data_IF_852963765981
#
_entry.id   IF_852963765981
#
_cell.length_a   1.000
_cell.length_b   1.000
_cell.length_c   1.000
_cell.angle_alpha   90.00
_cell.angle_beta   90.00
_cell.angle_gamma   90.00
#
_symmetry.space_group_name_H-M   'P 1'
#
loop_
_entity.id
_entity.type
_entity.pdbx_description
1 polymer ?
#
# COMPACT_ATOMS: atom_id res chain seq x y z
N UNK A 1 -29.30 -59.79 -38.30
CA UNK A 1 -28.92 -59.10 -36.82
C UNK A 1 -27.62 -59.01 -37.10
N UNK A 2 -27.30 -57.80 -37.20
CA UNK A 2 -25.54 -57.97 -37.30
C UNK A 2 -25.09 -56.84 -36.31
N UNK A 3 -24.65 -58.05 -35.06
CA UNK A 3 -23.67 -56.99 -33.92
C UNK A 3 -22.68 -56.00 -34.57
N UNK A 4 -22.71 -54.61 -33.81
CA UNK A 4 -22.07 -54.01 -33.83
C UNK A 4 -21.38 -54.02 -32.54
N UNK A 5 -19.65 -54.05 -32.98
CA UNK A 5 -18.73 -53.90 -31.47
C UNK A 5 -18.47 -52.44 -31.59
N UNK A 6 -18.80 -52.39 -30.08
CA UNK A 6 -18.55 -51.10 -29.85
C UNK A 6 -16.83 -50.99 -29.50
N UNK A 7 -16.02 -50.38 -30.19
CA UNK A 7 -14.44 -50.48 -29.77
C UNK A 7 -14.58 -49.14 -28.44
N UNK A 8 -14.10 -49.58 -27.92
CA UNK A 8 -13.83 -48.07 -26.79
C UNK A 8 -12.12 -47.85 -26.64
N UNK A 9 -12.30 -46.80 -27.33
CA UNK A 9 -10.30 -46.51 -27.02
C UNK A 9 -9.70 -45.59 -26.09
N UNK A 10 -9.19 -46.08 -24.85
CA UNK A 10 -8.36 -45.64 -23.68
C UNK A 10 -8.04 -44.32 -24.27
N UNK A 11 -8.24 -43.21 -23.63
CA UNK A 11 -7.82 -41.76 -23.77
C UNK A 11 -6.63 -42.15 -22.19
N UNK A 12 -5.42 -41.91 -23.44
CA UNK A 12 -4.31 -42.02 -22.20
C UNK A 12 -4.35 -40.22 -22.20
N UNK A 13 -4.76 -39.86 -20.62
CA UNK A 13 -4.10 -38.21 -20.20
C UNK A 13 -3.00 -38.55 -20.02
N UNK A 14 -2.04 -38.18 -20.72
CA UNK A 14 -1.13 -37.12 -21.03
C UNK A 14 -1.23 -36.39 -19.95
N UNK A 15 -0.70 -36.52 -18.52
CA UNK A 15 -0.46 -34.92 -17.82
C UNK A 15 1.23 -34.91 -18.11
N UNK A 16 1.10 -34.26 -19.26
CA UNK A 16 2.22 -33.31 -19.44
C UNK A 16 2.76 -32.70 -18.07
N UNK A 17 3.54 -33.01 -17.69
CA UNK A 17 4.53 -32.03 -16.42
C UNK A 17 4.95 -30.64 -17.57
N UNK A 18 4.56 -30.18 -17.69
CA UNK A 18 5.14 -28.45 -17.91
C UNK A 18 6.03 -28.37 -16.79
N UNK A 19 7.74 -28.75 -17.28
CA UNK A 19 8.28 -28.37 -16.22
C UNK A 19 8.81 -26.72 -17.19
N UNK A 20 8.13 -26.01 -16.40
CA UNK A 20 8.56 -24.66 -17.24
C UNK A 20 9.85 -24.60 -16.54
N UNK A 21 10.71 -24.04 -17.87
CA UNK A 21 12.04 -23.95 -18.17
C UNK A 21 11.66 -22.50 -17.61
N UNK A 22 11.97 -22.28 -16.58
CA UNK A 22 11.75 -20.62 -16.06
C UNK A 22 12.51 -19.34 -16.92
N UNK A 23 12.02 -19.14 -17.95
CA UNK A 23 12.57 -17.94 -18.86
C UNK A 23 12.62 -16.54 -18.04
N UNK A 24 13.07 -15.67 -18.28
CA UNK A 24 13.59 -14.36 -17.52
C UNK A 24 12.05 -14.06 -18.15
N UNK A 25 11.24 -12.97 -16.84
CA UNK A 25 10.30 -12.49 -17.56
C UNK A 25 10.78 -10.94 -16.93
N UNK A 26 9.74 -10.15 -17.33
CA UNK A 26 9.40 -8.71 -17.21
C UNK A 26 8.29 -8.39 -16.72
N UNK A 27 8.48 -7.31 -15.68
CA UNK A 27 7.08 -6.35 -14.89
C UNK A 27 7.86 -4.93 -14.73
N UNK A 28 6.80 -4.06 -14.87
CA UNK A 28 6.56 -2.93 -13.66
C UNK A 28 6.09 -2.77 -12.97
N UNK A 29 6.95 -1.86 -11.34
CA UNK A 29 5.96 -1.70 -10.02
C UNK A 29 5.61 -0.52 -10.51
N UNK A 30 4.14 -0.44 -10.30
CA UNK A 30 3.76 0.72 -9.79
C UNK A 30 2.99 0.97 -8.35
N UNK A 31 3.52 1.97 -7.86
CA UNK A 31 2.64 2.60 -6.54
C UNK A 31 1.50 3.85 -6.48
N UNK A 32 0.22 3.19 -6.28
CA UNK A 32 -0.62 4.21 -6.04
C UNK A 32 -1.11 4.46 -4.76
N UNK A 33 -1.62 5.99 -4.59
CA UNK A 33 -2.18 6.17 -3.09
C UNK A 33 -3.37 7.10 -3.33
N UNK A 34 -4.58 6.80 -2.41
CA UNK A 34 -5.72 7.84 -2.42
C UNK A 34 -5.70 8.21 -0.63
N UNK A 35 -5.63 9.66 -0.58
CA UNK A 35 -5.45 10.00 0.54
C UNK A 35 -6.77 11.11 0.91
N UNK A 36 -7.59 11.11 1.99
CA UNK A 36 -8.82 11.65 2.76
C UNK A 36 -8.31 12.29 3.82
N UNK A 37 -8.66 13.52 4.07
CA UNK A 37 -8.79 13.85 5.82
C UNK A 37 -10.06 14.44 5.84
N UNK A 38 -10.94 13.64 7.00
CA UNK A 38 -12.67 13.78 7.05
C UNK A 38 -13.21 12.85 8.52
N UNK A 39 -14.45 13.73 8.57
CA UNK A 39 -14.70 13.38 9.89
C UNK A 39 -15.60 11.61 9.58
N UNK A 40 -15.04 10.48 10.37
CA UNK A 40 -15.63 9.57 10.37
C UNK A 40 -16.27 8.93 11.71
N UNK A 41 -17.38 9.29 11.92
CA UNK A 41 -18.56 8.57 13.04
C UNK A 41 -18.02 9.55 14.20
N UNK A 42 -17.68 11.04 13.87
CA UNK A 42 -17.54 11.94 15.33
C UNK A 42 -16.03 11.95 15.14
N UNK A 43 -14.68 11.45 14.84
CA UNK A 43 -13.69 11.26 15.05
C UNK A 43 -12.67 11.79 13.69
N UNK A 44 -12.29 12.94 13.54
CA UNK A 44 -11.38 13.19 12.30
C UNK A 44 -10.18 12.31 11.92
N UNK A 45 -10.24 11.92 10.48
CA UNK A 45 -8.75 10.63 10.61
C UNK A 45 -8.75 10.80 9.36
N UNK A 46 -6.88 10.67 9.42
CA UNK A 46 -6.68 10.81 7.62
C UNK A 46 -6.41 9.51 7.13
N UNK A 47 -7.00 9.08 6.59
CA UNK A 47 -7.35 7.78 5.84
C UNK A 47 -6.00 7.79 4.16
N UNK A 48 -5.86 6.68 4.16
CA UNK A 48 -4.56 6.41 2.81
C UNK A 48 -4.98 4.98 2.55
N UNK A 49 -5.27 5.12 1.37
CA UNK A 49 -5.88 3.66 0.61
C UNK A 49 -4.45 3.72 -0.18
N UNK A 50 -3.83 2.68 -0.22
CA UNK A 50 -3.09 2.23 -1.32
C UNK A 50 -2.61 0.77 -2.14
N UNK A 51 -2.06 0.57 -3.28
CA UNK A 51 -2.34 -0.24 -4.26
C UNK A 51 -0.75 -0.53 -4.43
N UNK A 52 -0.25 -1.51 -4.37
CA UNK A 52 1.41 -2.18 -5.17
C UNK A 52 0.83 -3.48 -6.20
N UNK A 53 1.59 -2.63 -7.18
CA UNK A 53 1.03 -3.90 -8.64
C UNK A 53 2.17 -4.21 -9.20
N UNK A 54 2.55 -5.22 -9.87
CA UNK A 54 2.79 -5.03 -11.23
C UNK A 54 2.19 -5.13 -12.32
N UNK A 55 2.91 -4.83 -13.48
CA UNK A 55 2.36 -4.65 -14.69
C UNK A 55 2.85 -5.69 -15.63
N UNK A 56 2.44 -5.85 -16.72
CA UNK A 56 3.03 -6.76 -17.34
C UNK A 56 3.00 -5.99 -18.39
N UNK A 57 4.03 -5.97 -20.32
CA UNK A 57 4.04 -5.20 -21.08
C UNK A 57 2.52 -5.09 -21.59
N UNK A 58 2.16 -5.41 -21.19
CA UNK A 58 0.75 -5.15 -21.87
C UNK A 58 -0.58 -4.14 -21.25
N UNK A 59 -0.03 -3.99 -20.06
CA UNK A 59 -0.25 -3.37 -19.01
C UNK A 59 -1.68 -4.33 -18.07
N UNK A 60 -1.83 -5.32 -18.07
CA UNK A 60 -2.15 -6.19 -17.00
C UNK A 60 -1.41 -5.97 -15.96
N UNK A 61 -2.58 -6.68 -14.87
CA UNK A 61 -2.16 -6.95 -13.11
C UNK A 61 -1.71 -8.48 -12.95
N UNK A 62 -0.45 -7.91 -13.25
CA UNK A 62 0.45 -9.46 -12.91
C UNK A 62 0.15 -10.33 -11.58
N UNK A 63 0.64 -9.10 -10.38
CA UNK A 63 0.06 -9.43 -8.95
C UNK A 63 -0.30 -8.61 -8.17
N UNK A 64 -1.40 -8.49 -7.94
CA UNK A 64 -1.79 -6.71 -6.89
C UNK A 64 -1.79 -7.05 -5.32
N UNK A 65 -1.26 -5.89 -4.46
CA UNK A 65 -1.54 -5.96 -3.23
C UNK A 65 -2.00 -4.67 -2.43
N UNK A 66 -3.73 -4.31 -1.82
CA UNK A 66 -4.07 -3.20 -1.36
C UNK A 66 -3.88 -3.16 -0.02
N UNK A 67 -4.20 -2.02 0.53
CA UNK A 67 -4.21 -1.86 2.01
C UNK A 67 -4.72 -0.56 2.50
N UNK A 68 -4.94 -0.25 3.34
CA UNK A 68 -5.75 1.05 3.57
C UNK A 68 -5.08 1.14 5.64
N UNK A 69 -4.48 2.52 6.09
CA UNK A 69 -4.69 2.90 7.36
C UNK A 69 -5.37 3.73 7.40
N UNK A 70 -5.50 3.89 8.53
CA UNK A 70 -6.31 4.89 9.17
C UNK A 70 -5.78 5.81 10.96
N UNK A 71 -5.34 7.09 10.76
CA UNK A 71 -5.24 7.28 11.57
C UNK A 71 -5.77 8.20 11.79
N UNK A 72 -6.99 8.20 13.12
CA UNK A 72 -7.75 8.87 13.76
C UNK A 72 -7.36 9.83 14.76
N UNK A 73 -7.41 10.79 14.72
CA UNK A 73 -6.86 11.98 15.53
C UNK A 73 -7.85 12.55 16.57
N UNK A 74 -7.06 12.23 18.30
CA UNK A 74 -7.69 13.02 19.24
C UNK A 74 -6.92 14.05 19.75
N UNK A 75 -7.20 15.23 20.12
CA UNK A 75 -6.72 16.28 20.70
C UNK A 75 -6.67 16.62 21.91
N UNK A 76 -6.25 17.20 22.74
CA UNK A 76 -6.21 17.73 24.55
C UNK A 76 -5.53 19.59 24.25
N UNK A 77 -6.22 20.17 24.63
CA UNK A 77 -5.68 21.49 25.01
C UNK A 77 -5.05 21.63 26.43
N UNK A 78 -4.07 22.28 26.89
CA UNK A 78 -2.95 22.23 27.28
C UNK A 78 -3.49 23.74 28.45
N UNK A 79 -2.56 23.58 29.44
CA UNK A 79 -3.10 24.81 30.17
C UNK A 79 -2.55 25.92 29.63
N UNK A 80 -1.14 26.23 28.80
CA UNK A 80 -0.90 26.86 28.13
C UNK A 80 -1.86 27.55 26.55
N UNK A 81 -2.67 26.81 27.02
CA UNK A 81 -3.93 27.44 25.38
C UNK A 81 -3.46 26.34 24.31
N UNK A 82 -2.14 25.33 24.22
CA UNK A 82 -1.65 24.69 23.10
C UNK A 82 -2.38 23.74 23.14
N UNK A 83 -1.95 22.31 21.58
CA UNK A 83 -3.20 21.49 21.89
C UNK A 83 -2.29 20.54 21.78
N UNK A 84 -2.09 19.50 22.01
CA UNK A 84 -1.66 18.15 22.52
C UNK A 84 -2.21 17.15 21.02
N UNK A 85 -1.93 16.47 20.22
CA UNK A 85 -2.28 15.53 19.47
C UNK A 85 -2.15 14.01 19.95
N UNK A 86 -3.02 13.25 19.82
CA UNK A 86 -2.85 11.63 20.14
C UNK A 86 -3.86 10.87 19.02
N UNK A 87 -3.27 9.79 18.70
CA UNK A 87 -3.95 8.85 18.09
C UNK A 87 -4.83 8.02 18.86
N UNK A 88 -6.09 7.78 18.92
CA UNK A 88 -7.19 6.38 19.06
C UNK A 88 -7.03 4.89 18.12
N UNK A 89 -6.30 5.08 17.22
CA UNK A 89 -5.88 3.90 16.19
C UNK A 89 -4.92 2.85 17.02
N UNK A 90 -5.83 1.83 16.66
CA UNK A 90 -4.46 0.56 17.30
C UNK A 90 -2.93 0.89 16.64
N UNK A 91 -2.15 0.31 17.55
CA UNK A 91 -0.65 0.64 17.05
C UNK A 91 -0.05 -0.63 17.42
N UNK A 92 1.17 -0.93 16.94
CA UNK A 92 2.43 -1.57 16.97
C UNK A 92 3.70 -0.86 16.99
N UNK A 93 4.71 -1.61 16.84
CA UNK A 93 6.10 -0.93 16.80
C UNK A 93 6.13 -0.23 15.70
N UNK A 94 5.80 -0.52 14.37
CA UNK A 94 5.78 0.28 13.29
C UNK A 94 4.73 1.41 13.31
N UNK A 95 4.14 1.82 14.39
CA UNK A 95 3.24 2.47 14.61
C UNK A 95 1.59 2.39 14.81
N UNK A 96 0.81 3.29 13.38
CA UNK A 96 -0.59 3.22 13.14
C UNK A 96 -0.83 1.94 12.36
N UNK A 97 -1.58 0.76 12.62
CA UNK A 97 -1.93 -0.09 11.99
C UNK A 97 -2.87 -0.09 10.98
N UNK A 98 -2.26 -0.79 9.64
CA UNK A 98 -3.25 -0.91 9.00
C UNK A 98 -4.71 -1.73 8.70
N UNK A 99 -5.07 -1.81 7.72
CA UNK A 99 -6.43 -2.45 7.37
C UNK A 99 -5.79 -3.95 7.69
N UNK A 100 -5.00 -4.63 6.68
CA UNK A 100 -4.42 -6.07 6.83
C UNK A 100 -3.94 -6.47 7.58
N UNK A 101 -3.27 -5.61 8.78
CA UNK A 101 -2.42 -5.79 10.21
C UNK A 101 -3.43 -5.77 11.38
N UNK A 102 -4.75 -5.24 11.31
CA UNK A 102 -6.03 -5.30 12.03
C UNK A 102 -6.51 -6.73 11.86
N UNK A 103 -6.85 -7.56 10.58
CA UNK A 103 -7.73 -8.00 10.46
C UNK A 103 -8.67 -8.32 10.95
N UNK A 104 -9.02 -9.57 11.81
CA UNK A 104 -10.30 -9.38 12.32
C UNK A 104 -10.38 -8.66 13.57
N UNK A 105 -9.48 -7.84 14.11
CA UNK A 105 -9.38 -6.33 14.76
C UNK A 105 -10.21 -5.53 14.62
N UNK A 106 -10.51 -5.41 12.92
CA UNK A 106 -10.97 -4.49 12.30
C UNK A 106 -12.47 -4.79 12.92
N UNK A 107 -13.12 -5.53 12.53
CA UNK A 107 -14.20 -5.64 13.47
C UNK A 107 -15.38 -5.79 12.18
N UNK A 108 -14.96 -5.84 11.00
CA UNK A 108 -15.99 -5.44 9.65
C UNK A 108 -17.03 -6.81 9.55
N UNK A 109 -16.64 -7.98 9.71
CA UNK A 109 -17.10 -9.26 9.96
C UNK A 109 -18.61 -9.17 10.13
N UNK A 110 -19.05 -8.29 11.77
CA UNK A 110 -20.14 -8.03 12.39
C UNK A 110 -20.89 -6.81 11.97
N UNK A 111 -20.51 -5.98 10.85
CA UNK A 111 -21.35 -5.13 10.09
C UNK A 111 -20.93 -5.16 8.56
N UNK A 112 -20.35 -5.90 7.90
CA UNK A 112 -20.45 -6.76 6.36
C UNK A 112 -21.81 -7.61 6.24
N UNK A 113 -22.14 -6.96 4.44
CA UNK A 113 -23.32 -7.62 4.33
C UNK A 113 -22.72 -8.94 4.25
N UNK A 114 -21.38 -9.61 3.95
CA UNK A 114 -21.33 -10.72 3.13
C UNK A 114 -20.56 -11.71 4.72
N UNK A 115 -20.42 -10.61 6.17
CA UNK A 115 -20.23 -11.41 7.13
C UNK A 115 -18.67 -12.09 7.07
N UNK A 116 -17.83 -11.32 6.42
CA UNK A 116 -16.87 -11.44 5.82
C UNK A 116 -15.78 -10.51 6.38
N UNK A 117 -14.02 -10.74 6.70
CA UNK A 117 -13.69 -9.46 7.45
C UNK A 117 -13.00 -8.77 6.36
N UNK A 118 -12.48 -7.23 6.90
CA UNK A 118 -12.29 -6.36 5.47
C UNK A 118 -10.96 -6.89 4.98
N UNK A 119 -9.82 -7.43 5.55
CA UNK A 119 -9.08 -8.04 5.01
C UNK A 119 -8.92 -9.38 4.01
N UNK A 120 -9.71 -9.82 4.16
CA UNK A 120 -10.09 -11.27 2.69
C UNK A 120 -10.97 -10.43 2.26
N UNK A 121 -11.59 -9.38 1.73
CA UNK A 121 -12.22 -8.53 0.85
C UNK A 121 -11.26 -7.76 -0.01
N UNK A 122 -10.64 -7.51 0.52
CA UNK A 122 -9.08 -6.34 0.49
C UNK A 122 -8.66 -7.82 -0.77
N UNK A 123 -7.96 -8.51 -0.18
CA UNK A 123 -7.42 -10.00 -0.72
C UNK A 123 -8.24 -10.32 -1.79
N UNK A 124 -9.75 -10.32 -1.74
CA UNK A 124 -10.61 -10.90 -3.12
C UNK A 124 -10.85 -9.59 -4.42
N UNK A 125 -11.01 -8.54 -3.47
CA UNK A 125 -10.68 -7.63 -4.56
C UNK A 125 -8.99 -7.84 -5.74
N UNK A 126 -8.19 -8.17 -4.93
CA UNK A 126 -6.45 -8.20 -5.24
C UNK A 126 -6.84 -9.25 -6.46
N UNK A 127 -7.04 -10.23 -6.07
CA UNK A 127 -7.14 -11.49 -6.87
C UNK A 127 -8.20 -11.50 -8.16
N UNK A 128 -9.07 -10.81 -7.92
CA UNK A 128 -10.14 -10.47 -9.18
C UNK A 128 -9.59 -9.36 -9.71
N UNK A 129 -8.47 -8.80 -9.69
CA UNK A 129 -7.53 -7.76 -10.61
C UNK A 129 -6.57 -8.34 -11.29
N UNK A 130 -6.03 -10.07 -11.06
CA UNK A 130 -4.80 -9.95 -11.48
C UNK A 130 -5.27 -10.55 -13.25
N UNK A 131 -4.75 -10.77 -14.05
CA UNK A 131 -5.00 -10.45 -15.55
C UNK A 131 -6.29 -9.53 -16.27
N UNK A 132 -6.18 -8.76 -15.67
CA UNK A 132 -7.17 -7.28 -16.03
C UNK A 132 -6.17 -6.25 -16.58
N UNK A 133 -6.94 -5.28 -17.40
CA UNK A 133 -6.29 -3.66 -17.66
C UNK A 133 -6.92 -3.17 -16.51
N UNK A 134 -6.67 -1.60 -16.21
CA UNK A 134 -7.12 -0.91 -15.30
C UNK A 134 -8.64 -0.49 -15.80
N UNK A 135 -8.85 -0.61 -17.41
CA UNK A 135 -9.78 -0.05 -17.86
C UNK A 135 -10.82 -1.29 -17.79
N UNK A 136 -10.41 -2.35 -17.85
CA UNK A 136 -11.81 -3.44 -17.51
C UNK A 136 -12.08 -3.74 -15.72
N UNK A 137 -11.33 -3.51 -14.92
CA UNK A 137 -10.70 -3.34 -13.67
C UNK A 137 -12.38 -2.25 -13.11
N UNK A 138 -12.14 -0.80 -13.38
CA UNK A 138 -12.79 0.29 -13.81
C UNK A 138 -14.20 -0.39 -14.19
N UNK A 139 -14.00 -0.58 -15.22
CA UNK A 139 -15.96 -1.27 -15.87
C UNK A 139 -16.80 -2.13 -14.62
N UNK A 140 -16.45 -3.00 -14.02
CA UNK A 140 -16.65 -3.29 -13.03
C UNK A 140 -17.45 -3.31 -12.17
N UNK A 141 -19.05 -3.25 -12.14
CA UNK A 141 -20.28 -3.08 -11.28
C UNK A 141 -19.91 -3.61 -9.83
N UNK A 142 -19.55 -4.84 -9.75
CA UNK A 142 -18.98 -5.67 -8.35
C UNK A 142 -18.12 -6.47 -8.61
N UNK A 143 -17.74 -6.88 -7.56
CA UNK A 143 -17.11 -8.00 -7.12
C UNK A 143 -17.23 -9.17 -6.72
N UNK A 144 -17.20 -10.76 -6.17
CA UNK A 144 -18.12 -11.28 -5.86
C UNK A 144 -17.22 -11.64 -4.98
N UNK A 145 -17.72 -11.91 -3.60
CA UNK A 145 -17.26 -11.65 -2.31
C UNK A 145 -16.89 -10.84 -1.61
N UNK A 146 -16.99 -9.42 -2.33
CA UNK A 146 -16.34 -8.11 -1.92
C UNK A 146 -17.59 -6.98 -1.54
N UNK A 147 -17.91 -6.62 -0.51
CA UNK A 147 -19.24 -5.37 -0.52
C UNK A 147 -18.60 -4.35 0.47
N UNK A 148 -17.45 -4.01 0.54
CA UNK A 148 -16.85 -2.89 1.32
C UNK A 148 -16.76 -1.93 -0.32
N UNK A 149 -16.26 -0.23 -0.20
CA UNK A 149 -16.17 0.40 -0.95
C UNK A 149 -15.26 0.38 -1.65
N UNK A 150 -14.37 -0.04 -2.94
CA UNK A 150 -13.30 -0.14 -3.34
C UNK A 150 -12.55 1.02 -4.21
N UNK A 151 -13.61 1.85 -4.33
CA UNK A 151 -13.39 3.27 -4.94
C UNK A 151 -12.24 3.91 -4.56
N UNK A 152 -11.50 3.75 -4.07
CA UNK A 152 -10.52 4.40 -3.53
C UNK A 152 -9.44 3.31 -3.62
N UNK A 153 -9.21 2.07 -3.67
CA UNK A 153 -8.25 0.90 -4.34
C UNK A 153 -8.46 1.47 -5.95
N UNK A 154 -9.43 1.35 -6.46
CA UNK A 154 -9.30 1.69 -8.12
C UNK A 154 -8.75 2.83 -8.25
N UNK A 155 -9.18 3.81 -7.55
CA UNK A 155 -8.28 5.12 -8.12
C UNK A 155 -6.86 5.29 -7.33
N UNK A 156 -6.13 4.10 -6.74
CA UNK A 156 -5.23 4.38 -6.43
C UNK A 156 -4.08 3.38 -7.50
N UNK A 157 -4.86 2.29 -8.06
CA UNK A 157 -4.63 1.27 -9.07
C UNK A 157 -4.57 2.04 -9.98
N UNK A 158 -5.44 3.08 -10.51
CA UNK A 158 -4.93 3.84 -11.72
C UNK A 158 -3.64 4.87 -11.64
N UNK A 159 -3.26 5.57 -10.19
CA UNK A 159 -2.30 5.74 -10.00
C UNK A 159 -1.37 5.05 -9.95
N UNK A 160 -1.07 3.74 -9.59
CA UNK A 160 0.10 3.13 -9.41
C UNK A 160 0.12 2.65 -10.87
N UNK A 161 -0.48 2.53 -12.10
CA UNK A 161 -0.29 2.72 -13.61
C UNK A 161 0.19 3.37 -13.99
N UNK A 162 0.02 4.85 -13.70
CA UNK A 162 0.66 5.95 -14.22
C UNK A 162 1.89 6.27 -14.18
N UNK A 163 1.79 5.52 -12.51
CA UNK A 163 3.65 6.20 -11.92
C UNK A 163 4.15 4.68 -11.75
N UNK A 164 4.03 3.47 -12.72
CA UNK A 164 4.67 2.76 -12.62
C UNK A 164 6.17 3.10 -13.43
N UNK A 165 7.12 2.49 -13.06
CA UNK A 165 8.58 2.56 -13.22
C UNK A 165 9.16 1.54 -13.99
N UNK A 166 10.16 1.59 -14.30
CA UNK A 166 10.58 0.71 -15.95
C UNK A 166 10.71 -0.76 -15.56
N UNK A 167 10.26 -1.54 -16.71
CA UNK A 167 10.23 -2.90 -16.49
C UNK A 167 11.62 -3.51 -16.22
N UNK A 168 11.32 -4.03 -14.83
CA UNK A 168 12.47 -4.76 -14.42
C UNK A 168 12.18 -6.41 -14.65
N UNK A 169 13.23 -7.06 -14.79
CA UNK A 169 13.94 -8.89 -14.79
C UNK A 169 13.74 -9.85 -13.81
N UNK A 170 12.68 -10.36 -14.04
CA UNK A 170 12.77 -11.91 -12.71
C UNK A 170 12.31 -13.30 -12.98
N UNK A 171 12.52 -13.85 -12.06
CA UNK A 171 12.50 -15.12 -12.45
C UNK A 171 11.19 -15.87 -10.95
N UNK A 172 10.61 -17.31 -11.81
CA UNK A 172 9.92 -17.90 -10.73
C UNK A 172 8.88 -17.58 -10.51
N UNK A 173 7.99 -17.39 -8.96
CA UNK A 173 6.41 -16.39 -9.05
C UNK A 173 7.10 -15.23 -8.11
N UNK A 174 6.19 -14.56 -8.73
CA UNK A 174 6.04 -12.98 -8.31
C UNK A 174 4.96 -12.62 -7.30
N UNK A 175 5.39 -11.99 -6.51
CA UNK A 175 4.34 -11.63 -5.24
C UNK A 175 4.38 -9.81 -5.18
N UNK A 176 3.20 -9.11 -4.75
CA UNK A 176 2.76 -7.74 -4.39
C UNK A 176 3.20 -8.06 -3.16
N UNK A 177 3.54 -7.05 -2.73
CA UNK A 177 3.45 -6.78 -1.03
C UNK A 177 3.42 -5.14 -0.80
N UNK A 178 2.71 -4.97 0.02
CA UNK A 178 2.03 -3.64 0.37
C UNK A 178 2.71 -3.35 2.34
N UNK A 179 3.24 -2.56 2.28
CA UNK A 179 4.00 -2.29 3.73
C UNK A 179 3.51 -0.54 4.12
N UNK A 180 3.32 -0.39 5.11
CA UNK A 180 2.67 0.88 6.01
C UNK A 180 3.40 1.30 7.23
N UNK A 181 3.91 2.49 7.30
CA UNK A 181 4.56 2.66 9.01
C UNK A 181 3.55 4.21 8.93
N UNK A 182 2.72 4.37 10.32
CA UNK A 182 1.90 5.55 10.11
C UNK A 182 2.26 6.00 11.63
N UNK A 183 2.61 7.16 11.56
CA UNK A 183 2.86 8.08 12.81
C UNK A 183 2.06 9.98 13.35
N UNK A 184 1.56 9.73 14.42
CA UNK A 184 1.26 11.28 14.59
C UNK A 184 1.96 11.58 15.63
N UNK A 185 2.40 12.81 15.22
CA UNK A 185 3.09 13.46 16.44
C UNK A 185 2.20 14.35 16.98
N UNK A 186 2.38 14.53 18.80
CA UNK A 186 2.14 15.40 19.37
C UNK A 186 1.72 17.27 18.82
N UNK A 187 2.69 17.15 17.93
CA UNK A 187 2.24 18.68 17.14
C UNK A 187 1.40 18.71 16.11
N UNK A 188 0.48 17.11 15.73
CA UNK A 188 -0.43 17.37 14.84
C UNK A 188 -0.34 17.03 13.14
N UNK A 189 1.37 16.30 13.22
CA UNK A 189 1.70 15.86 12.14
C UNK A 189 0.98 14.37 12.03
N UNK A 190 0.91 14.03 11.00
CA UNK A 190 0.39 12.15 10.59
C UNK A 190 1.43 12.10 9.28
N UNK A 191 2.25 11.38 9.54
CA UNK A 191 2.86 10.95 8.16
C UNK A 191 2.90 9.16 8.39
N UNK A 192 3.12 9.48 6.83
CA UNK A 192 2.53 7.31 6.67
C UNK A 192 3.36 7.46 5.24
N UNK A 193 4.56 6.53 5.95
CA UNK A 193 5.57 5.66 4.67
C UNK A 193 4.56 4.70 4.35
N UNK A 194 4.96 4.43 3.07
CA UNK A 194 4.24 3.42 2.14
C UNK A 194 5.90 2.82 1.23
N UNK A 195 5.71 1.65 1.26
CA UNK A 195 6.21 0.82 0.02
C UNK A 195 5.49 -0.20 -0.45
N UNK A 196 5.82 -0.19 -1.78
CA UNK A 196 5.19 -1.42 -2.92
C UNK A 196 6.34 -1.97 -3.53
N UNK A 197 6.67 -3.25 -3.05
CA UNK A 197 7.82 -4.06 -2.88
C UNK A 197 6.96 -5.54 -4.05
N UNK A 198 7.91 -5.79 -5.11
CA UNK A 198 7.47 -7.21 -5.84
C UNK A 198 8.47 -8.06 -5.63
N UNK A 199 8.10 -9.33 -5.39
CA UNK A 199 8.87 -10.21 -4.20
C UNK A 199 8.77 -10.87 -5.11
N UNK A 200 10.05 -12.10 -5.25
CA UNK A 200 10.35 -13.39 -6.20
C UNK A 200 11.11 -13.94 -5.18
N UNK A 201 10.96 -15.36 -4.29
CA UNK A 201 11.90 -16.21 -3.73
C UNK A 201 12.64 -15.22 -2.13
N UNK A 202 11.29 -14.82 -1.63
CA UNK A 202 11.19 -13.84 -0.89
C UNK A 202 12.08 -12.77 -0.73
N UNK A 203 13.18 -12.85 -1.90
CA UNK A 203 13.74 -11.02 -1.71
C UNK A 203 12.96 -10.07 -2.84
N UNK A 204 13.27 -9.17 -2.70
CA UNK A 204 12.65 -7.88 -3.66
C UNK A 204 13.44 -7.40 -4.95
N UNK A 205 12.47 -7.87 -6.19
CA UNK A 205 12.77 -7.44 -7.38
C UNK A 205 12.79 -6.31 -8.21
N UNK A 206 11.80 -5.52 -7.43
CA UNK A 206 11.66 -4.16 -7.54
C UNK A 206 10.56 -3.26 -5.92
N UNK A 207 11.33 -2.17 -6.15
CA UNK A 207 10.69 -1.32 -4.81
C UNK A 207 10.24 -0.04 -4.66
N UNK A 208 9.03 0.65 -4.43
CA UNK A 208 8.84 2.09 -4.68
C UNK A 208 8.57 2.45 -3.28
N UNK A 209 9.13 3.26 -2.74
CA UNK A 209 8.66 3.93 -1.34
C UNK A 209 8.40 5.45 -1.67
N UNK A 210 7.08 5.76 -0.60
CA UNK A 210 6.44 6.91 -0.80
C UNK A 210 6.02 7.43 0.63
N UNK A 211 5.92 8.52 1.00
CA UNK A 211 5.30 9.08 2.25
C UNK A 211 3.95 10.31 2.26
N UNK A 212 2.79 10.27 2.70
CA UNK A 212 1.76 10.97 2.22
C UNK A 212 1.98 11.08 3.85
N UNK A 213 1.75 12.97 3.71
CA UNK A 213 1.86 13.42 4.78
C UNK A 213 0.57 14.67 5.38
N UNK A 214 -0.13 14.82 6.03
CA UNK A 214 -1.32 15.74 6.43
C UNK A 214 -1.26 16.65 8.17
N UNK A 215 -1.17 17.48 8.23
CA UNK A 215 -0.84 18.35 9.55
C UNK A 215 -2.41 18.92 9.69
N UNK A 216 -2.74 18.49 11.16
CA UNK A 216 -3.98 19.18 11.89
C UNK A 216 -3.43 20.47 12.62
N UNK A 217 -5.12 21.18 12.79
CA UNK A 217 -4.96 22.21 13.98
C UNK A 217 -5.66 22.02 14.83
N UNK A 218 -6.09 22.57 16.22
CA UNK A 218 -7.38 21.97 16.69
C UNK A 218 -7.82 23.59 17.34
N UNK A 219 -8.88 23.72 17.62
CA UNK A 219 -9.70 25.27 18.20
C UNK A 219 -10.68 24.22 19.21
N UNK A 220 -10.82 25.82 20.27
CA UNK A 220 -12.05 25.39 20.99
C UNK A 220 -13.53 26.05 20.15
N UNK A 221 -14.23 25.20 20.07
CA UNK A 221 -16.07 25.41 19.43
C UNK A 221 -16.89 25.28 20.07
N UNK A 222 -17.42 26.29 20.88
CA UNK A 222 -18.66 25.76 21.40
C UNK A 222 -18.47 25.05 22.70
N UNK A 223 -17.27 25.21 23.60
CA UNK A 223 -16.35 24.45 24.42
C UNK A 223 -16.20 23.10 24.23
N UNK A 224 -16.13 22.37 22.90
CA UNK A 224 -15.36 21.42 22.29
C UNK A 224 -14.37 21.56 21.61
N UNK A 225 -13.16 20.50 21.63
CA UNK A 225 -12.39 20.61 20.64
C UNK A 225 -12.20 20.18 19.19
N UNK A 226 -12.30 21.15 18.79
CA UNK A 226 -12.59 20.23 16.83
C UNK A 226 -11.20 20.74 16.37
N UNK A 227 -11.01 19.13 15.24
CA UNK A 227 -9.59 19.43 14.75
C UNK A 227 -10.18 19.50 13.16
N UNK A 228 -9.47 20.24 12.52
CA UNK A 228 -9.27 20.67 11.36
C UNK A 228 -7.82 20.09 10.45
N UNK A 229 -8.01 20.21 9.20
CA UNK A 229 -6.81 20.49 8.14
C UNK A 229 -6.01 21.69 8.67
N UNK A 230 -4.71 21.47 8.98
CA UNK A 230 -4.13 22.91 9.23
C UNK A 230 -3.96 23.56 7.79
N UNK A 231 -4.31 24.67 7.89
CA UNK A 231 -4.26 25.92 6.55
C UNK A 231 -2.70 26.21 6.37
N UNK A 232 -2.44 26.47 5.13
CA UNK A 232 -1.22 26.84 4.47
C UNK A 232 0.25 25.56 4.47
N UNK A 233 -0.47 24.40 4.90
CA UNK A 233 0.40 23.18 5.26
C UNK A 233 0.62 22.97 3.54
N UNK A 234 1.79 23.07 3.12
CA UNK A 234 2.62 22.15 1.88
C UNK A 234 2.53 21.13 1.16
N UNK A 235 1.70 20.00 1.97
CA UNK A 235 1.40 18.54 1.82
C UNK A 235 -0.16 19.01 1.16
N UNK A 236 -1.25 19.64 1.14
CA UNK A 236 -2.40 20.01 0.64
C UNK A 236 -2.48 20.46 -1.16
N UNK A 237 -2.26 20.19 -1.91
CA UNK A 237 -2.26 21.24 -3.48
C UNK A 237 -3.37 21.00 -4.04
N UNK A 238 -4.03 22.07 -4.45
CA UNK A 238 -5.24 22.23 -4.65
C UNK A 238 -6.62 21.11 -4.56
N UNK A 239 -6.43 21.33 -3.26
CA UNK A 239 -7.22 20.83 -2.35
C UNK A 239 -7.18 19.41 -1.98
N UNK A 240 -6.25 18.56 -2.87
CA UNK A 240 -5.11 17.02 -2.38
C UNK A 240 -4.43 17.05 -1.51
N UNK A 241 -4.63 15.69 -1.15
CA UNK A 241 -3.21 15.99 0.07
C UNK A 241 -2.06 14.83 -1.29
N UNK A 242 -1.15 15.59 -0.69
CA UNK A 242 -0.18 15.12 -1.56
C UNK A 242 1.08 14.74 -1.12
N UNK A 243 2.10 13.86 -1.52
CA UNK A 243 2.97 13.04 -1.18
C UNK A 243 4.19 13.46 -1.15
N UNK A 244 5.51 13.25 -0.46
CA UNK A 244 6.41 13.62 -0.61
C UNK A 244 6.94 13.88 -1.94
N UNK A 245 6.73 12.42 -2.34
CA UNK A 245 7.63 12.04 -3.74
C UNK A 245 6.70 13.13 -4.46
N UNK A 246 5.16 12.88 -4.50
CA UNK A 246 5.15 13.75 -5.88
C UNK A 246 5.16 15.66 -5.58
N UNK A 247 5.19 16.18 -4.53
CA UNK A 247 5.85 16.96 -4.59
C UNK A 247 7.11 17.46 -4.73
N UNK A 248 8.29 16.17 -4.62
CA UNK A 248 9.40 16.60 -5.78
C UNK A 248 10.27 17.85 -4.98
N UNK A 249 10.93 18.60 -5.66
CA UNK A 249 11.59 19.89 -5.19
C UNK A 249 10.75 20.82 -4.40
N UNK A 250 9.40 20.87 -4.66
CA UNK A 250 8.33 21.56 -3.71
C UNK A 250 8.44 21.13 -2.37
N UNK A 251 8.37 20.10 -2.11
CA UNK A 251 9.12 19.27 -0.78
C UNK A 251 10.08 20.15 -0.04
N UNK A 252 11.23 21.02 -0.51
CA UNK A 252 11.97 21.75 -0.17
C UNK A 252 13.13 21.12 0.39
N UNK A 253 13.61 19.60 0.42
CA UNK A 253 14.70 18.94 1.42
C UNK A 253 15.95 19.42 0.78
N UNK A 254 16.07 20.07 -0.89
CA UNK A 254 17.74 19.66 -1.41
C UNK A 254 18.00 21.15 -1.18
N UNK A 255 17.48 22.26 -0.51
CA UNK A 255 17.87 23.82 -0.13
C UNK A 255 18.04 23.92 1.35
N UNK A 256 18.51 22.63 1.94
CA UNK A 256 19.01 23.24 3.52
C UNK A 256 20.11 24.29 4.12
N UNK A 257 20.65 25.17 3.86
CA UNK A 257 21.81 26.09 4.26
C UNK A 257 22.41 25.57 2.78
N UNK A 258 23.98 25.68 3.40
CA UNK A 258 24.91 25.50 2.27
C UNK A 258 24.79 23.94 2.15
N UNK A 259 24.86 22.77 2.82
CA UNK A 259 24.42 21.41 1.81
C UNK A 259 23.49 21.51 0.80
N UNK A 260 23.97 20.90 -0.19
CA UNK A 260 23.35 20.72 -1.30
C UNK A 260 23.17 19.16 -0.56
N UNK A 261 21.96 18.56 -0.29
CA UNK A 261 21.44 17.06 -0.25
C UNK A 261 20.15 16.91 -1.41
N UNK A 262 20.65 15.75 -1.49
CA UNK A 262 19.36 15.07 -2.42
C UNK A 262 17.62 15.61 -1.61
N UNK A 263 16.81 15.91 -2.99
CA UNK A 263 15.83 15.62 -2.60
C UNK A 263 15.22 14.62 -1.78
N UNK A 264 14.12 14.63 -1.13
CA UNK A 264 12.97 13.53 -0.58
C UNK A 264 13.09 12.25 -1.50
N UNK A 265 12.69 12.52 -2.68
CA UNK A 265 11.77 11.63 -3.98
C UNK A 265 13.45 10.88 -4.38
N UNK A 266 14.61 11.49 -4.65
CA UNK A 266 16.22 10.76 -4.99
C UNK A 266 16.41 10.05 -3.97
N UNK A 267 16.03 10.56 -2.48
CA UNK A 267 16.97 9.55 -1.03
C UNK A 267 16.00 8.44 -1.45
N UNK A 268 14.50 8.22 -1.65
CA UNK A 268 13.61 7.32 -1.30
C UNK A 268 14.27 6.41 -2.67
N UNK A 269 14.47 6.73 -3.93
CA UNK A 269 15.12 5.83 -4.97
C UNK A 269 16.70 5.04 -4.04
N UNK A 270 16.97 5.97 -3.39
CA UNK A 270 18.40 5.40 -3.22
C UNK A 270 17.67 4.25 -2.37
N UNK A 271 16.95 4.53 -1.16
CA UNK A 271 16.64 3.50 -0.39
C UNK A 271 16.12 2.46 -1.30
N UNK A 272 15.09 2.63 -2.25
CA UNK A 272 14.66 1.15 -3.34
C UNK A 272 15.63 0.80 -3.23
N UNK A 273 16.66 1.79 -4.46
CA UNK A 273 17.84 0.34 -5.31
C UNK A 273 18.48 -0.45 -4.10
N UNK A 274 18.93 0.28 -2.75
CA UNK A 274 19.14 -0.54 -1.48
C UNK A 274 19.04 -2.07 -0.71
N UNK A 275 17.20 -1.82 -0.99
CA UNK A 275 16.12 -3.38 -0.85
C UNK A 275 16.17 -3.95 -1.51
N UNK A 276 16.47 -3.83 -3.02
CA UNK A 276 16.22 -4.97 -4.39
C UNK A 276 17.82 -5.94 -4.31
N UNK A 277 17.26 -7.13 -4.28
CA UNK A 277 17.84 -8.43 -3.88
C UNK A 277 17.84 -8.72 -2.31
N UNK A 278 17.28 -8.17 -1.47
CA UNK A 278 16.86 -8.32 -0.30
C UNK A 278 15.66 -9.51 0.49
N UNK A 279 15.54 -9.77 1.73
CA UNK A 279 14.51 -10.27 2.00
C UNK A 279 14.67 -9.33 3.60
N UNK A 280 12.79 -9.39 4.49
CA UNK A 280 12.43 -8.86 5.17
C UNK A 280 13.27 -8.44 6.37
N UNK A 281 14.34 -9.62 6.43
CA UNK A 281 14.87 -9.66 7.69
C UNK A 281 16.42 -8.36 7.27
N UNK A 282 17.17 -8.55 6.25
CA UNK A 282 18.42 -7.88 5.56
C UNK A 282 17.68 -6.66 5.51
N UNK A 283 16.50 -6.25 5.13
CA UNK A 283 15.78 -5.06 5.38
C UNK A 283 15.53 -4.28 6.64
N UNK A 284 15.84 -4.84 7.37
CA UNK A 284 15.70 -4.62 8.88
C UNK A 284 16.92 -4.24 9.70
N UNK A 285 17.70 -5.16 8.92
CA UNK A 285 19.50 -5.04 9.30
C UNK A 285 19.96 -4.02 8.65
N UNK A 286 19.49 -2.87 7.92
CA UNK A 286 20.18 -1.71 7.52
C UNK A 286 20.41 -0.70 8.05
N UNK A 287 21.19 -0.48 8.51
CA UNK A 287 21.16 1.09 9.45
C UNK A 287 22.34 2.36 8.65
N UNK A 288 23.03 1.85 7.02
CA UNK A 288 23.40 3.32 6.79
C UNK A 288 23.10 2.87 5.04
N UNK A 289 22.88 3.94 4.82
CA UNK A 289 22.19 3.51 3.16
C UNK A 289 22.38 4.86 2.51
N UNK A 290 23.64 4.45 1.06
CA UNK A 290 24.55 5.51 0.61
C UNK A 290 23.15 6.28 -0.23
N UNK A 291 23.70 7.80 0.21
CA UNK A 291 22.94 8.71 -0.81
C UNK A 291 21.45 8.59 -0.13
N UNK A 292 21.53 8.56 1.29
CA UNK A 292 20.10 8.62 2.10
C UNK A 292 20.40 8.82 3.45
N UNK A 293 20.15 10.55 3.28
CA UNK A 293 20.47 10.62 5.01
C UNK A 293 19.06 10.61 5.74
N UNK A 294 17.85 10.70 5.28
CA UNK A 294 17.00 11.12 5.86
C UNK A 294 16.68 9.83 6.99
N UNK A 295 15.64 9.84 7.81
CA UNK A 295 15.17 9.14 8.37
C UNK A 295 14.65 8.02 8.63
N UNK A 296 15.25 7.17 7.87
CA UNK A 296 15.03 5.33 7.47
C UNK A 296 14.01 4.40 8.13
N UNK A 297 14.20 4.65 9.13
CA UNK A 297 13.09 4.02 10.20
C UNK A 297 11.65 3.52 9.86
N UNK A 298 11.02 4.94 9.31
CA UNK A 298 9.74 4.59 8.57
C UNK A 298 9.63 3.38 7.26
N UNK A 299 10.94 3.95 6.76
CA UNK A 299 11.24 3.38 5.03
C UNK A 299 11.13 1.58 5.34
N UNK A 300 12.22 1.55 6.18
CA UNK A 300 12.60 -0.10 6.79
C UNK A 300 11.30 -0.83 7.08
N UNK A 301 10.84 0.16 7.83
CA UNK A 301 9.38 -0.90 8.96
C UNK A 301 8.96 -0.91 7.68
N UNK A 302 8.34 -0.15 6.30
CA UNK A 302 7.04 -0.72 5.46
C UNK A 302 7.97 -1.40 4.08
N UNK A 303 9.40 -1.09 3.87
CA UNK A 303 9.32 -2.38 2.94
C UNK A 303 9.62 -3.56 3.62
N UNK A 304 9.97 -4.04 4.64
CA UNK A 304 10.07 -5.10 5.30
C UNK A 304 8.83 -5.37 5.66
N UNK A 305 8.08 -4.89 6.28
CA UNK A 305 6.45 -5.40 6.26
C UNK A 305 5.88 -5.21 4.55
N UNK A 306 6.35 -4.79 3.54
CA UNK A 306 5.81 -5.36 2.39
C UNK A 306 5.84 -6.47 1.78
N UNK A 307 7.67 -6.88 1.93
CA UNK A 307 7.78 -8.53 1.67
C UNK A 307 7.21 -9.21 2.90
N UNK A 308 7.28 -8.89 3.85
CA UNK A 308 6.25 -9.84 5.07
C UNK A 308 5.05 -10.41 4.55
N UNK A 309 4.63 -9.29 3.78
CA UNK A 309 2.77 -9.58 3.22
C UNK A 309 2.53 -10.03 2.02
N UNK A 310 3.49 -9.88 1.38
CA UNK A 310 3.99 -10.53 -0.07
C UNK A 310 4.01 -12.19 -0.38
N UNK A 311 4.55 -12.34 0.93
CA UNK A 311 4.68 -14.13 1.23
C UNK A 311 3.10 -14.63 1.79
N UNK A 312 1.89 -14.15 2.89
CA UNK A 312 0.81 -14.10 3.00
C UNK A 312 0.16 -14.78 1.89
N UNK A 313 -0.37 -16.23 2.39
CA UNK A 313 -1.39 -16.56 1.28
C UNK A 313 -2.84 -16.12 1.27
N UNK A 314 -2.97 -15.60 0.26
CA UNK A 314 -4.66 -15.00 -0.18
C UNK A 314 -5.81 -16.05 0.88
N UNK A 315 -6.22 -15.44 1.96
CA UNK A 315 -7.12 -16.58 2.33
C UNK A 315 -8.24 -16.41 1.54
N UNK A 316 -8.46 -16.85 0.60
CA UNK A 316 -9.79 -17.31 -0.23
C UNK A 316 -10.81 -17.32 0.85
N UNK A 317 -12.34 -17.36 0.42
CA UNK A 317 -13.16 -17.02 1.12
C UNK A 317 -13.53 -18.36 1.67
N UNK A 318 -13.69 -18.21 3.03
CA UNK A 318 -13.79 -19.34 4.15
C UNK A 318 -15.17 -19.73 3.90
N UNK A 319 -15.61 -20.79 2.98
CA UNK A 319 -17.07 -21.51 2.92
C UNK A 319 -18.01 -21.20 4.07
#
# INVERSE_FOLDING_TARGET
>A
MKKSKLLLIPAVLALGSLASCGGTKEVSLGLGYVASFADSHGTMQLEVSVASVGFDKDGKVLDARFDTIQVKHAAAKNADETFTFSTSSLTNDNGVKSKLELGKDYGMKGVSKLGIEVDTQIETFADFCVGKTVEEIKAAESVEGVSIVVSSYVSALEKAYASKREAVSYKGELKAGVGMAGTLSAKGEAAITVNASLVSDSKVVASYTDCVVHQVSAAVEGGKVVISSKADQKYVVNGKITSKYDLHSAYGMGQTGEKVVLEWDAQAENFDAAVVGKTAEEIKALTEIEGCTIVATGLIAAAAEAVTYSGMEHVGPQA
#
